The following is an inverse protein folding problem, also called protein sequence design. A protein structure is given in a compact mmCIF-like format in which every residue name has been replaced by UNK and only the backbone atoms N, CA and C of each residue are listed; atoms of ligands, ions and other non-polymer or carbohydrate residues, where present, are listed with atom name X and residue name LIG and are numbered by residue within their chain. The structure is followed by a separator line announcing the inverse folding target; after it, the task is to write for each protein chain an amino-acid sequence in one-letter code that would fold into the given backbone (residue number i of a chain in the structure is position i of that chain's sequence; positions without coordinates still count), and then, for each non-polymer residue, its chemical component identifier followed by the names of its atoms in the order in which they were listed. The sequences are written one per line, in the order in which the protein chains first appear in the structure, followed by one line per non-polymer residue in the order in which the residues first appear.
data_IF_063149963378
#
_entry.id   IF_063149963378
#
_cell.length_a   1.000
_cell.length_b   1.000
_cell.length_c   1.000
_cell.angle_alpha   90.00
_cell.angle_beta   90.00
_cell.angle_gamma   90.00
#
_symmetry.space_group_name_H-M   'P 1'
#
loop_
_entity.id
_entity.type
_entity.pdbx_description
1 polymer ?
#
# COMPACT_ATOMS: atom_id res chain seq x y z
N UNK A 1 11.67 -0.50 2.36
CA UNK A 1 10.44 1.20 2.60
C UNK A 1 9.21 0.70 2.16
N UNK A 2 8.15 1.68 2.44
CA UNK A 2 6.91 1.58 2.25
C UNK A 2 6.47 1.93 1.38
N UNK A 3 5.21 1.29 0.43
CA UNK A 3 4.58 1.96 -0.60
C UNK A 3 3.48 1.71 -0.91
N UNK A 4 2.54 3.08 -1.01
CA UNK A 4 1.04 2.59 -1.12
C UNK A 4 0.50 3.26 -2.17
N UNK A 5 -0.18 2.43 -2.95
CA UNK A 5 -1.34 2.72 -3.84
C UNK A 5 -3.14 2.82 -3.43
N UNK A 6 -3.53 3.74 -4.06
CA UNK A 6 -5.03 3.46 -4.18
C UNK A 6 -5.69 3.36 -5.29
N UNK A 7 -6.53 2.18 -5.02
CA UNK A 7 -7.57 1.78 -6.18
C UNK A 7 -8.89 2.93 -6.39
N UNK A 8 -8.72 3.27 -7.67
CA UNK A 8 -9.86 4.41 -8.09
C UNK A 8 -10.03 4.08 -9.44
N UNK A 9 -11.48 3.86 -10.08
CA UNK A 9 -11.81 3.46 -11.17
C UNK A 9 -11.19 1.98 -11.85
N UNK A 10 -10.83 1.28 -10.83
CA UNK A 10 -10.33 -0.03 -11.30
C UNK A 10 -8.88 0.04 -11.53
N UNK A 11 -8.42 1.43 -11.20
CA UNK A 11 -6.68 1.42 -11.46
C UNK A 11 -6.14 1.92 -10.56
N UNK A 12 -5.32 0.73 -10.19
CA UNK A 12 -3.95 1.43 -9.18
C UNK A 12 -3.00 2.59 -9.39
N UNK A 13 -3.37 3.56 -8.29
CA UNK A 13 -2.64 4.96 -8.37
C UNK A 13 -2.02 4.80 -7.45
N UNK A 14 -0.41 5.18 -7.64
CA UNK A 14 0.58 6.00 -6.35
C UNK A 14 -0.14 6.34 -5.78
N UNK A 15 -0.01 6.71 -4.24
CA UNK A 15 -0.70 7.40 -3.57
C UNK A 15 0.90 8.43 -3.37
N UNK A 16 0.55 10.20 -3.53
CA UNK A 16 1.28 11.07 -2.66
C UNK A 16 2.13 10.67 -1.40
N UNK A 17 3.53 11.32 -1.46
CA UNK A 17 4.25 11.15 0.00
C UNK A 17 3.21 11.83 1.07
N UNK A 18 2.86 12.93 0.96
CA UNK A 18 1.99 13.99 1.85
C UNK A 18 0.64 13.17 2.59
N UNK A 19 -0.18 11.94 1.29
CA UNK A 19 -0.98 11.55 1.48
C UNK A 19 -0.77 9.79 2.53
N UNK A 20 0.36 9.82 2.43
CA UNK A 20 1.24 8.02 2.85
C UNK A 20 0.56 8.57 3.78
N UNK A 21 -0.32 7.31 4.20
CA UNK A 21 -0.97 6.65 5.92
C UNK A 21 -2.08 7.33 5.98
N UNK A 22 -2.62 8.43 5.27
CA UNK A 22 -4.08 8.53 5.29
C UNK A 22 -4.97 7.58 4.26
N UNK A 23 -6.18 6.91 5.25
CA UNK A 23 -6.84 6.03 4.51
C UNK A 23 -8.28 6.13 4.51
N UNK A 24 -9.24 7.24 3.27
CA UNK A 24 -10.36 7.10 2.89
C UNK A 24 -11.41 6.25 3.03
N UNK A 25 -11.99 6.23 4.11
CA UNK A 25 -12.84 4.67 3.55
C UNK A 25 -14.14 4.44 3.07
N UNK A 26 -13.94 5.21 1.94
CA UNK A 26 -14.94 4.86 0.71
C UNK A 26 -13.81 4.25 -0.66
N UNK A 27 -12.77 3.98 -0.20
CA UNK A 27 -11.40 3.43 -1.13
C UNK A 27 -11.10 2.32 -0.87
N UNK A 28 -10.04 1.86 -1.92
CA UNK A 28 -9.50 0.53 -1.35
C UNK A 28 -7.85 0.97 -1.59
N UNK A 29 -6.92 0.37 -0.98
CA UNK A 29 -5.41 0.80 -1.32
C UNK A 29 -4.86 -0.57 -1.07
N UNK A 30 -3.82 -0.79 -1.51
CA UNK A 30 -2.60 -1.67 -1.35
C UNK A 30 -1.65 -1.16 -0.73
N UNK A 31 -0.56 -1.71 0.10
CA UNK A 31 0.51 -1.30 0.94
C UNK A 31 1.35 -2.55 0.79
N UNK A 32 2.76 -1.97 0.17
CA UNK A 32 4.03 -3.03 0.51
C UNK A 32 4.98 -2.14 0.90
N UNK A 33 5.44 -3.28 1.97
CA UNK A 33 6.16 -3.01 2.71
C UNK A 33 7.55 -4.33 2.34
N UNK A 34 8.70 -3.14 1.66
CA UNK A 34 9.49 -4.21 1.82
C UNK A 34 11.14 -4.19 2.12
N UNK A 35 11.22 -4.83 2.95
CA UNK A 35 12.46 -4.63 3.75
C UNK A 35 13.70 -5.80 3.63
N UNK A 36 14.70 -5.60 4.47
CA UNK A 36 15.87 -6.47 4.63
C UNK A 36 15.57 -7.46 6.64
N UNK A 37 15.30 -8.57 6.25
CA UNK A 37 15.08 -8.76 7.34
C UNK A 37 16.91 -9.30 8.17
N UNK A 38 17.64 -9.41 6.97
CA UNK A 38 19.21 -9.21 7.48
C UNK A 38 19.52 -8.34 6.93
N UNK A 39 20.21 -7.25 7.48
CA UNK A 39 20.99 -6.08 6.63
C UNK A 39 21.85 -6.34 5.58
N UNK A 40 22.93 -7.60 6.03
CA UNK A 40 24.25 -8.26 5.41
C UNK A 40 23.27 -8.83 3.66
N UNK A 41 21.82 -9.37 3.93
CA UNK A 41 21.67 -9.98 2.98
C UNK A 41 20.92 -9.21 1.52
N UNK A 42 21.88 -9.86 0.73
CA UNK A 42 21.09 -9.35 -0.60
C UNK A 42 19.69 -9.63 -0.81
N UNK A 43 19.09 -10.28 -0.30
CA UNK A 43 17.62 -10.55 -0.34
C UNK A 43 16.76 -9.49 0.00
N UNK A 44 15.71 -8.98 -0.95
CA UNK A 44 14.52 -8.54 -0.02
C UNK A 44 13.09 -9.28 0.38
N UNK A 45 12.66 -8.90 1.03
CA UNK A 45 11.64 -9.66 1.40
C UNK A 45 10.39 -8.24 1.07
N UNK A 46 8.98 -9.30 1.40
CA UNK A 46 7.78 -8.21 0.65
C UNK A 46 6.31 -8.53 0.94
N UNK A 47 6.01 -7.69 2.24
CA UNK A 47 4.82 -7.42 3.04
C UNK A 47 4.05 -7.02 1.84
N UNK A 48 2.77 -7.82 1.62
CA UNK A 48 1.36 -6.99 0.95
C UNK A 48 0.23 -7.45 1.57
N UNK A 49 -0.26 -5.89 1.56
CA UNK A 49 -1.24 -5.40 2.06
C UNK A 49 -2.53 -5.26 1.31
N UNK A 50 -3.88 -5.50 1.64
CA UNK A 50 -4.82 -4.70 1.17
C UNK A 50 -5.83 -4.51 1.59
N UNK A 51 -5.83 -3.43 1.96
CA UNK A 51 -6.76 -2.43 2.81
C UNK A 51 -7.84 -1.89 1.92
N UNK A 52 -9.49 -2.29 3.09
CA UNK A 52 -10.72 -2.46 2.25
C UNK A 52 -11.30 -1.51 2.84
N UNK A 53 -11.90 0.16 2.68
CA UNK A 53 -12.56 1.02 3.29
C UNK A 53 -14.04 0.16 4.15
N UNK A 54 -14.67 0.83 5.07
CA UNK A 54 -16.17 0.27 5.69
C UNK A 54 -16.91 0.55 4.35
N UNK A 55 -16.73 1.88 3.75
CA UNK A 55 -17.77 2.05 2.63
C UNK A 55 -17.26 1.88 1.21
N UNK A 56 -16.31 1.16 0.66
CA UNK A 56 -15.73 0.59 -0.48
C UNK A 56 -16.93 0.12 -1.12
N UNK A 57 -16.44 0.04 -2.60
CA UNK A 57 -17.32 -0.76 -3.57
C UNK A 57 -17.04 -1.88 -4.09
N UNK A 58 -17.05 -3.37 -3.87
CA UNK A 58 -16.72 -5.15 -4.31
C UNK A 58 -17.19 -4.76 -5.69
#
# INVERSE_FOLDING_TARGET
GVEMWRVVDFKVQKQDEEEMGKFYDGDSYIVLNTFKADPDSEKFNFNVHFWLGANTTQ
#
